data_IF_312188110419
#
_entry.id   IF_312188110419
#
_cell.length_a   1.000
_cell.length_b   1.000
_cell.length_c   1.000
_cell.angle_alpha   90.00
_cell.angle_beta   90.00
_cell.angle_gamma   90.00
#
_symmetry.space_group_name_H-M   'P 1'
#
loop_
_entity.id
_entity.type
_entity.pdbx_description
1 polymer ?
#
# COMPACT_ATOMS: atom_id res chain seq x y z
N UNK A 1 9.39 21.50 -3.06
CA UNK A 1 9.36 21.46 -2.18
C UNK A 1 9.07 22.89 -1.48
N UNK A 2 9.91 24.04 -1.96
CA UNK A 2 9.10 25.08 -1.84
C UNK A 2 7.60 25.54 -2.34
N UNK A 3 7.49 25.20 -3.29
CA UNK A 3 6.12 25.39 -3.93
C UNK A 3 5.01 24.70 -2.95
N UNK A 4 5.16 23.66 -2.29
CA UNK A 4 4.62 22.78 -1.33
C UNK A 4 3.98 24.07 -0.53
N UNK A 5 5.59 23.92 0.69
CA UNK A 5 5.47 25.11 1.42
C UNK A 5 4.57 26.51 1.57
N UNK A 6 5.25 27.20 0.25
CA UNK A 6 4.50 28.29 -0.27
C UNK A 6 2.55 28.00 -0.55
N UNK A 7 2.50 27.01 -0.60
CA UNK A 7 0.67 26.57 -0.92
C UNK A 7 0.04 26.29 0.46
N UNK A 8 0.82 25.90 1.50
CA UNK A 8 0.33 25.81 2.34
C UNK A 8 0.40 26.69 3.70
N UNK A 9 1.33 27.32 3.34
CA UNK A 9 1.24 28.68 4.25
C UNK A 9 0.64 29.62 3.69
N UNK A 10 -0.20 29.72 2.62
CA UNK A 10 -0.88 30.78 1.82
C UNK A 10 -2.37 30.49 2.44
N UNK A 11 -3.16 28.99 1.58
CA UNK A 11 -4.29 28.33 1.78
C UNK A 11 -4.11 27.74 3.39
N UNK A 12 -3.07 27.90 4.27
CA UNK A 12 -3.41 26.98 5.41
C UNK A 12 -3.28 25.71 5.04
N UNK A 13 -3.25 24.41 6.30
CA UNK A 13 -3.31 22.87 6.34
C UNK A 13 -4.17 22.36 7.49
N UNK A 14 -4.85 21.93 6.64
CA UNK A 14 -6.35 21.65 7.89
C UNK A 14 -5.92 20.13 8.56
N UNK A 15 -4.81 19.06 8.28
CA UNK A 15 -4.40 18.45 8.65
C UNK A 15 -3.60 18.55 10.11
N UNK A 16 -3.01 17.55 10.86
CA UNK A 16 -2.12 18.08 11.88
C UNK A 16 -0.46 17.86 11.26
N UNK A 17 -0.42 16.74 10.50
CA UNK A 17 0.71 17.25 9.47
C UNK A 17 0.88 16.05 8.27
N UNK A 18 2.26 16.62 7.67
CA UNK A 18 1.75 15.64 6.32
C UNK A 18 3.66 14.96 6.28
N UNK A 19 3.41 14.07 5.37
CA UNK A 19 5.04 13.59 4.76
C UNK A 19 5.11 13.67 2.96
N UNK A 20 5.76 13.81 2.51
CA UNK A 20 5.81 13.64 0.71
C UNK A 20 7.52 13.41 0.58
N UNK A 21 7.17 12.14 -0.42
CA UNK A 21 8.27 11.37 -1.43
C UNK A 21 8.34 12.63 -2.36
N UNK A 22 9.50 13.31 -2.86
CA UNK A 22 9.57 13.90 -3.64
C UNK A 22 10.82 13.84 -4.50
N UNK A 23 10.54 12.91 -6.16
CA UNK A 23 11.63 12.18 -6.46
C UNK A 23 11.55 13.10 -8.25
N UNK A 24 12.37 13.38 -8.54
CA UNK A 24 13.25 13.18 -9.91
C UNK A 24 13.99 12.54 -10.93
N UNK A 25 14.64 12.77 -11.76
CA UNK A 25 15.69 11.49 -12.08
C UNK A 25 16.83 11.88 -11.74
N UNK A 26 17.08 12.64 -10.75
CA UNK A 26 18.48 12.97 -10.47
C UNK A 26 18.52 12.76 -8.91
N UNK A 27 17.44 13.13 -7.94
CA UNK A 27 17.58 13.12 -6.37
C UNK A 27 16.08 12.59 -6.29
N UNK A 28 15.75 11.99 -4.99
CA UNK A 28 15.24 12.19 -3.97
C UNK A 28 15.00 12.89 -2.68
N UNK A 29 14.10 13.24 -2.29
CA UNK A 29 13.65 14.07 -0.85
C UNK A 29 12.48 13.30 -0.16
N UNK A 30 12.68 13.70 1.04
CA UNK A 30 11.71 13.84 2.10
C UNK A 30 11.18 14.78 2.80
N UNK A 31 9.85 15.52 2.48
CA UNK A 31 9.51 16.50 3.00
C UNK A 31 8.58 16.07 4.26
N UNK A 32 8.96 16.80 5.63
CA UNK A 32 7.61 16.63 6.51
C UNK A 32 7.26 18.01 7.17
N UNK A 33 5.76 18.28 7.37
CA UNK A 33 5.52 19.31 7.39
C UNK A 33 4.24 19.17 8.82
N UNK A 34 4.30 20.18 9.08
CA UNK A 34 3.03 20.23 10.70
C UNK A 34 2.40 21.43 10.55
N UNK A 35 1.04 21.45 10.70
CA UNK A 35 0.27 22.50 10.76
C UNK A 35 0.62 23.51 11.96
N UNK A 36 0.45 24.77 11.79
CA UNK A 36 0.59 25.55 13.28
C UNK A 36 -0.31 25.93 14.13
N UNK A 37 -1.52 24.83 13.16
CA UNK A 37 -3.05 25.15 13.96
C UNK A 37 -3.69 26.17 14.19
N UNK A 38 -5.01 26.34 15.11
CA UNK A 38 -5.66 27.42 14.91
C UNK A 38 -5.77 28.22 16.49
N UNK A 39 -5.49 29.43 16.24
CA UNK A 39 -5.35 30.86 16.75
C UNK A 39 -5.89 32.11 16.46
N UNK A 40 -7.71 32.20 17.18
CA UNK A 40 -8.74 33.03 16.89
C UNK A 40 -7.78 34.41 16.73
N UNK A 41 -8.10 35.16 15.82
CA UNK A 41 -7.74 36.25 15.48
C UNK A 41 -8.88 37.65 16.55
N UNK A 42 -9.71 37.10 16.88
CA UNK A 42 -10.98 38.03 17.25
C UNK A 42 -11.71 38.76 16.51
N UNK A 43 -11.34 38.11 14.82
CA UNK A 43 -12.07 38.91 14.11
C UNK A 43 -13.08 37.54 12.60
N UNK A 44 -12.76 36.56 13.19
CA UNK A 44 -13.37 34.88 12.61
C UNK A 44 -12.16 34.68 11.91
N UNK A 45 -11.12 34.99 11.84
CA UNK A 45 -10.02 34.67 11.36
C UNK A 45 -9.00 33.41 12.42
N UNK A 46 -7.88 32.98 11.73
CA UNK A 46 -6.90 32.26 11.92
C UNK A 46 -5.71 33.26 12.08
N UNK A 47 -4.85 33.51 13.08
CA UNK A 47 -3.97 34.38 13.60
C UNK A 47 -2.39 33.36 13.60
N UNK A 48 -3.08 31.91 13.23
CA UNK A 48 -1.67 31.60 13.28
C UNK A 48 -1.57 30.11 11.98
N UNK A 49 -1.99 31.15 10.84
CA UNK A 49 -1.90 30.37 9.45
C UNK A 49 -0.35 29.88 9.44
N UNK A 50 -0.71 28.80 8.62
CA UNK A 50 0.70 28.29 7.80
C UNK A 50 1.70 26.42 7.98
N UNK A 51 2.69 26.67 8.39
CA UNK A 51 2.79 25.53 8.39
C UNK A 51 4.57 25.35 9.26
N UNK A 52 4.97 24.67 9.65
CA UNK A 52 6.69 24.37 10.05
C UNK A 52 7.03 22.93 9.04
N UNK A 53 7.60 23.19 8.52
CA UNK A 53 8.23 22.12 7.43
C UNK A 53 9.61 21.85 8.06
N UNK A 54 10.50 20.31 7.08
CA UNK A 54 11.88 20.45 7.22
C UNK A 54 12.14 19.14 5.74
N UNK A 55 12.74 19.45 4.77
CA UNK A 55 13.12 18.66 3.98
C UNK A 55 14.55 17.82 3.81
N UNK A 56 14.77 17.08 3.46
CA UNK A 56 16.17 16.08 3.89
C UNK A 56 15.88 15.21 2.17
N UNK A 57 17.32 15.82 1.43
CA UNK A 57 17.61 14.81 0.33
C UNK A 57 18.28 13.53 0.84
N UNK A 58 17.97 12.30 -0.07
CA UNK A 58 17.97 11.12 0.28
C UNK A 58 19.23 11.04 -0.35
N UNK A 59 20.33 10.28 0.64
CA UNK A 59 21.57 10.33 -0.08
C UNK A 59 22.11 9.66 -0.90
N UNK A 60 22.50 9.21 -2.16
CA UNK A 60 22.33 8.71 -3.50
C UNK A 60 23.02 7.16 -3.15
N UNK A 61 21.93 6.31 -3.06
CA UNK A 61 22.31 4.63 -3.25
C UNK A 61 21.59 4.48 -1.83
N UNK A 62 20.81 5.20 -1.14
CA UNK A 62 20.04 5.03 0.03
C UNK A 62 18.28 4.81 -0.75
N UNK A 63 17.88 4.25 0.39
CA UNK A 63 16.05 4.61 0.26
C UNK A 63 15.98 4.34 1.85
N UNK A 64 14.71 5.44 1.52
CA UNK A 64 13.90 5.94 2.81
C UNK A 64 12.57 5.69 2.50
N UNK A 65 11.54 5.57 3.88
CA UNK A 65 10.16 5.28 3.51
C UNK A 65 9.52 6.45 4.87
N UNK A 66 8.29 6.67 4.81
CA UNK A 66 7.90 7.30 5.91
C UNK A 66 6.25 6.67 5.78
N UNK A 67 5.60 6.48 6.91
CA UNK A 67 4.31 6.10 7.28
C UNK A 67 3.29 6.46 8.64
N UNK A 68 2.54 7.84 7.93
CA UNK A 68 2.21 8.88 9.03
C UNK A 68 2.61 9.04 10.10
N UNK A 69 4.21 9.07 10.43
CA UNK A 69 4.73 9.69 11.34
C UNK A 69 5.69 10.64 10.57
N UNK A 70 6.29 11.85 11.29
CA UNK A 70 7.12 12.23 11.20
C UNK A 70 8.81 10.99 11.56
N UNK A 71 9.90 11.93 10.63
CA UNK A 71 11.18 10.87 11.34
C UNK A 71 11.95 11.45 11.18
N UNK A 72 12.49 12.66 10.53
CA UNK A 72 13.27 13.52 10.33
C UNK A 72 13.68 14.13 12.49
N UNK A 73 14.99 13.88 12.70
CA UNK A 73 15.59 14.29 13.75
C UNK A 73 16.32 15.42 13.65
N UNK A 74 17.52 15.76 14.32
CA UNK A 74 18.25 16.58 14.32
C UNK A 74 18.34 16.98 12.73
N UNK A 75 18.98 17.80 11.68
CA UNK A 75 19.22 18.16 10.74
C UNK A 75 20.32 19.83 10.14
N UNK A 76 20.93 19.43 9.57
CA UNK A 76 22.16 20.16 9.23
C UNK A 76 21.43 21.84 8.62
N UNK A 77 21.84 23.28 9.01
CA UNK A 77 20.98 24.32 9.22
C UNK A 77 21.82 24.87 8.29
N UNK A 78 22.98 24.56 8.10
CA UNK A 78 24.35 25.04 6.81
C UNK A 78 24.50 24.38 5.76
N UNK A 79 23.35 23.58 5.30
CA UNK A 79 23.48 23.13 3.96
C UNK A 79 22.13 22.69 2.91
N UNK A 80 22.31 23.74 2.50
CA UNK A 80 21.05 23.68 1.63
C UNK A 80 20.78 22.68 0.66
N UNK A 81 22.13 22.77 -0.08
CA UNK A 81 21.82 21.55 -0.88
C UNK A 81 21.62 19.86 -0.62
N UNK A 82 21.01 19.71 0.83
CA UNK A 82 20.44 18.66 1.49
C UNK A 82 19.65 18.94 2.54
N UNK A 83 19.13 19.87 2.77
CA UNK A 83 18.28 20.00 3.79
C UNK A 83 17.98 21.59 3.57
N UNK A 84 16.35 21.57 3.45
CA UNK A 84 15.59 22.94 3.18
C UNK A 84 14.72 22.85 4.56
N UNK A 85 14.29 23.90 5.18
CA UNK A 85 13.24 23.97 6.58
C UNK A 85 12.55 25.48 6.57
N UNK A 86 11.29 25.40 7.05
CA UNK A 86 11.23 27.06 7.69
C UNK A 86 12.07 27.16 8.02
N UNK A 87 12.16 29.10 8.08
CA UNK A 87 13.09 29.49 9.39
C UNK A 87 12.39 29.65 10.44
N UNK A 88 10.94 29.41 10.94
CA UNK A 88 10.57 29.83 11.99
C UNK A 88 10.37 28.33 12.54
N UNK A 89 11.08 26.76 12.19
CA UNK A 89 10.73 25.83 12.75
C UNK A 89 11.36 25.18 14.00
N UNK A 90 12.17 26.16 14.76
CA UNK A 90 12.82 25.88 15.72
C UNK A 90 11.73 27.24 17.11
N UNK A 91 11.93 28.48 16.63
CA UNK A 91 10.96 29.31 16.78
C UNK A 91 9.38 29.03 17.40
N UNK A 92 9.14 28.36 16.44
CA UNK A 92 7.57 27.86 16.69
C UNK A 92 7.62 26.63 17.51
N UNK A 93 8.16 26.04 17.48
CA UNK A 93 8.45 25.52 18.91
C UNK A 93 8.24 25.63 20.12
N UNK A 94 9.49 26.42 20.39
CA UNK A 94 9.66 26.95 21.88
C UNK A 94 8.85 28.18 21.99
N UNK A 95 7.71 29.05 21.34
CA UNK A 95 6.58 29.31 21.35
C UNK A 95 5.52 28.09 21.81
N UNK A 96 5.58 27.25 21.37
CA UNK A 96 4.67 26.47 21.36
C UNK A 96 4.95 25.34 23.02
N UNK A 97 6.03 25.84 23.40
CA UNK A 97 6.59 25.03 24.69
C UNK A 97 6.56 23.62 24.44
N UNK A 98 6.82 22.83 22.97
CA UNK A 98 7.32 21.54 22.95
C UNK A 98 9.23 21.23 22.90
N UNK A 99 9.94 22.63 22.75
CA UNK A 99 11.38 22.37 22.95
C UNK A 99 11.69 23.76 23.43
N UNK A 100 12.64 23.47 24.36
CA UNK A 100 13.80 24.47 25.17
C UNK A 100 15.14 24.56 25.10
N UNK A 101 15.80 23.37 24.30
CA UNK A 101 16.67 23.23 23.99
C UNK A 101 17.65 24.11 22.99
N UNK A 102 18.79 23.78 22.57
CA UNK A 102 19.27 24.74 21.63
C UNK A 102 19.80 24.62 20.25
N UNK A 103 19.47 25.25 19.34
CA UNK A 103 19.12 24.96 18.17
C UNK A 103 19.85 23.85 17.46
N UNK A 104 20.85 23.77 17.53
CA UNK A 104 21.94 22.03 17.18
C UNK A 104 21.10 21.11 17.49
N UNK A 105 20.57 21.01 18.84
CA UNK A 105 20.11 19.77 19.62
C UNK A 105 18.18 19.83 18.86
N UNK A 106 17.95 20.57 18.30
CA UNK A 106 16.54 20.63 17.51
C UNK A 106 16.50 19.17 16.58
N UNK A 107 15.11 18.68 17.35
CA UNK A 107 14.87 17.14 16.67
C UNK A 107 12.98 17.27 16.13
N UNK A 108 13.18 17.39 14.70
CA UNK A 108 11.84 17.96 14.19
C UNK A 108 10.54 16.88 14.85
N UNK A 109 10.60 15.84 14.69
CA UNK A 109 10.04 14.66 15.24
C UNK A 109 10.38 14.71 16.37
N UNK A 110 10.56 14.76 17.15
CA UNK A 110 10.61 15.18 18.92
C UNK A 110 9.58 16.19 19.60
N UNK A 111 10.02 17.28 18.86
CA UNK A 111 9.53 18.26 19.31
C UNK A 111 7.69 18.32 18.42
N UNK A 112 7.76 18.02 17.36
CA UNK A 112 6.14 18.28 16.77
C UNK A 112 5.06 16.91 16.54
N UNK A 113 6.15 15.32 16.51
CA UNK A 113 5.37 14.34 16.06
C UNK A 113 5.90 13.53 17.30
N UNK A 114 6.22 13.34 18.48
CA UNK A 114 7.10 12.33 19.57
C UNK A 114 6.33 11.36 19.00
N UNK A 115 7.25 9.98 19.42
CA UNK A 115 6.66 8.73 18.27
C UNK A 115 6.07 7.71 20.59
N UNK A 116 5.36 7.76 20.04
CA UNK A 116 4.07 7.32 21.45
C UNK A 116 4.08 5.35 20.83
N UNK A 117 3.42 4.86 21.92
CA UNK A 117 3.07 3.26 20.97
C UNK A 117 2.10 3.36 19.63
N UNK A 118 1.30 3.96 19.58
CA UNK A 118 0.53 4.04 18.19
C UNK A 118 1.49 4.88 16.95
N UNK A 119 2.45 5.49 17.22
CA UNK A 119 3.01 5.82 16.44
C UNK A 119 4.21 5.03 15.94
N UNK A 120 4.49 4.05 16.98
CA UNK A 120 5.63 2.88 16.67
C UNK A 120 5.03 1.65 15.89
N UNK A 121 3.38 1.23 16.82
CA UNK A 121 2.84 0.03 16.09
C UNK A 121 2.15 0.55 14.81
N UNK A 122 1.67 1.56 14.52
CA UNK A 122 0.87 1.61 13.84
C UNK A 122 1.50 2.42 12.08
N UNK A 123 2.36 3.02 12.35
CA UNK A 123 3.38 3.96 11.71
C UNK A 123 4.61 2.91 11.13
N UNK A 124 5.62 3.33 12.01
CA UNK A 124 7.22 2.93 12.16
C UNK A 124 6.82 1.29 11.88
N UNK A 125 5.96 0.28 11.76
CA UNK A 125 6.10 -0.80 12.05
C UNK A 125 6.36 -0.95 10.24
N UNK A 126 5.55 -0.43 9.60
CA UNK A 126 5.01 -0.19 8.36
C UNK A 126 6.70 0.43 7.76
N UNK A 127 7.25 0.73 7.85
CA UNK A 127 8.61 1.67 7.87
C UNK A 127 9.74 0.50 8.14
N UNK A 128 9.80 -0.29 8.95
CA UNK A 128 10.72 -1.56 9.52
C UNK A 128 10.30 -2.36 8.17
N UNK A 129 9.22 -2.88 7.76
CA UNK A 129 8.29 -3.92 7.07
C UNK A 129 9.24 -3.77 5.57
N UNK A 130 8.95 -2.51 5.01
CA UNK A 130 10.15 -2.35 4.29
C UNK A 130 11.61 -2.20 4.36
N UNK A 131 12.21 -1.38 5.49
CA UNK A 131 13.32 -1.49 5.69
C UNK A 131 14.13 -3.37 5.62
N UNK A 132 13.20 -3.95 6.61
CA UNK A 132 13.45 -5.28 6.33
C UNK A 132 13.74 -6.23 5.17
N UNK A 133 12.95 -5.84 4.07
CA UNK A 133 12.69 -6.33 2.70
C UNK A 133 13.66 -5.62 1.87
N UNK A 134 14.56 -4.91 1.89
CA UNK A 134 15.18 -4.08 0.98
C UNK A 134 17.07 -4.45 1.70
N UNK A 135 16.95 -3.75 2.89
CA UNK A 135 18.64 -4.15 4.02
C UNK A 135 18.67 -5.38 4.93
N UNK A 136 19.68 -4.97 4.89
CA UNK A 136 20.19 -6.35 6.24
C UNK A 136 20.18 -5.99 7.74
N UNK A 137 20.15 -6.36 8.45
CA UNK A 137 20.18 -6.50 10.00
C UNK A 137 18.77 -5.30 10.29
N UNK A 138 18.04 -5.33 10.03
CA UNK A 138 16.39 -4.83 10.33
C UNK A 138 16.19 -5.46 11.02
N UNK A 139 15.79 -6.61 11.58
CA UNK A 139 15.88 -7.68 12.71
C UNK A 139 15.81 -6.94 14.07
N UNK A 140 17.18 -6.24 14.61
CA UNK A 140 17.33 -5.71 15.33
C UNK A 140 16.30 -4.31 15.76
N UNK A 141 15.54 -3.73 15.40
CA UNK A 141 14.21 -3.18 15.21
C UNK A 141 13.29 -3.10 15.62
N UNK A 142 13.37 -4.49 15.39
CA UNK A 142 11.48 -5.33 15.56
C UNK A 142 11.09 -4.87 16.98
N UNK A 143 11.74 -5.00 17.85
CA UNK A 143 11.22 -4.27 19.29
C UNK A 143 10.84 -2.79 19.06
N UNK A 144 11.51 -1.85 18.46
CA UNK A 144 10.85 -0.78 18.28
C UNK A 144 9.89 -0.72 17.31
N UNK A 145 9.36 -1.44 16.40
CA UNK A 145 8.65 -1.66 15.58
C UNK A 145 7.10 -2.43 15.69
N UNK A 146 7.33 -3.36 17.04
CA UNK A 146 6.17 -3.35 17.99
C UNK A 146 5.75 -2.64 19.16
N UNK A 147 6.30 -1.36 19.34
CA UNK A 147 6.03 -0.41 20.40
C UNK A 147 6.76 -0.59 21.70
N UNK A 148 7.63 -1.22 21.71
CA UNK A 148 8.25 -1.91 23.15
C UNK A 148 9.34 -1.41 23.48
N UNK A 149 9.99 -0.38 22.52
CA UNK A 149 11.13 0.04 23.14
C UNK A 149 11.27 1.39 22.02
N UNK A 150 10.92 2.73 22.26
CA UNK A 150 11.22 3.66 21.74
C UNK A 150 12.56 4.12 21.69
N UNK A 151 13.44 4.18 22.07
CA UNK A 151 14.68 4.36 22.19
C UNK A 151 15.87 3.43 21.18
N UNK A 152 15.09 2.24 20.87
CA UNK A 152 15.94 1.84 19.32
C UNK A 152 15.36 2.11 18.14
N UNK A 153 15.46 3.73 17.86
CA UNK A 153 15.22 3.91 17.06
C UNK A 153 15.72 3.87 15.23
N UNK A 154 15.13 3.56 14.46
CA UNK A 154 15.53 3.29 13.23
C UNK A 154 16.01 4.64 12.49
N UNK A 155 17.10 3.83 11.55
CA UNK A 155 17.59 5.29 10.93
C UNK A 155 16.52 5.67 10.02
N UNK A 156 17.10 6.88 9.21
CA UNK A 156 15.58 7.87 8.66
C UNK A 156 16.21 7.03 7.13
N UNK A 157 16.83 6.31 6.57
CA UNK A 157 17.65 5.81 5.25
C UNK A 157 18.19 4.78 5.61
N UNK A 158 18.35 3.29 5.00
CA UNK A 158 18.76 2.55 4.67
C UNK A 158 19.49 2.25 3.49
N UNK A 159 20.87 1.71 3.47
CA UNK A 159 21.33 1.10 2.07
C UNK A 159 21.09 -0.38 1.84
N UNK A 160 20.18 0.05 0.34
CA UNK A 160 19.29 -1.36 0.60
C UNK A 160 20.61 -2.78 -0.53
N UNK A 161 20.34 -3.60 -0.26
CA UNK A 161 21.68 -5.24 -0.90
C UNK A 161 21.68 -5.10 -2.00
N UNK A 162 20.74 -4.42 -2.80
CA UNK A 162 20.85 -4.17 -4.20
C UNK A 162 20.07 -3.43 -4.88
N UNK A 163 20.25 -2.68 -5.90
CA UNK A 163 19.40 -1.83 -6.62
C UNK A 163 17.76 -2.43 -6.23
N UNK A 164 16.97 -1.61 -6.04
CA UNK A 164 15.90 -1.86 -5.44
C UNK A 164 14.85 -1.54 -7.31
N UNK A 165 14.27 -2.52 -7.56
CA UNK A 165 13.55 -2.39 -8.69
C UNK A 165 12.16 -2.04 -8.37
N UNK A 166 11.24 -1.45 -9.42
CA UNK A 166 9.86 -1.38 -9.49
C UNK A 166 8.81 -2.44 -9.13
N UNK A 167 9.30 -3.66 -9.10
CA UNK A 167 9.17 -5.02 -8.76
C UNK A 167 9.13 -4.96 -6.92
N UNK A 168 9.47 -4.99 -6.80
CA UNK A 168 10.43 -5.04 -4.95
C UNK A 168 9.59 -3.85 -4.72
N UNK A 169 9.32 -2.64 -4.73
CA UNK A 169 8.63 -1.76 -4.41
C UNK A 169 6.47 -2.23 -4.58
N UNK A 170 6.58 -2.63 -5.54
CA UNK A 170 4.84 -3.11 -5.24
C UNK A 170 4.50 -4.55 -4.60
N UNK A 171 5.41 -5.55 -4.55
CA UNK A 171 5.52 -6.19 -3.56
C UNK A 171 5.95 -5.73 -2.07
N UNK A 172 6.49 -4.47 -1.54
CA UNK A 172 6.66 -4.05 -0.33
C UNK A 172 5.18 -3.59 0.05
N UNK A 173 4.23 -2.84 -1.06
CA UNK A 173 3.53 -2.58 -0.92
C UNK A 173 2.41 -3.17 -0.39
N UNK A 174 2.34 -4.68 -1.07
CA UNK A 174 1.82 -6.05 -0.28
C UNK A 174 1.64 -6.75 0.99
N UNK A 175 2.53 -5.66 1.49
CA UNK A 175 2.97 -6.46 2.67
C UNK A 175 1.90 -6.56 4.47
N UNK A 176 1.64 -7.42 4.91
CA UNK A 176 1.04 -7.52 6.59
C UNK A 176 1.92 -8.33 7.35
N UNK A 177 3.11 -7.83 7.42
CA UNK A 177 4.24 -8.54 8.45
C UNK A 177 4.51 -10.26 8.00
N UNK A 178 3.98 -10.79 7.54
CA UNK A 178 4.21 -12.03 7.00
C UNK A 178 5.45 -12.54 7.56
N UNK A 179 5.81 -13.57 8.18
CA UNK A 179 6.89 -14.36 8.67
C UNK A 179 7.92 -13.23 9.75
N UNK A 180 6.70 -12.68 10.52
CA UNK A 180 7.53 -11.74 11.60
C UNK A 180 6.71 -11.92 12.71
N UNK A 181 6.68 -11.51 14.30
CA UNK A 181 6.32 -11.37 15.04
C UNK A 181 4.68 -10.44 14.89
N UNK A 182 4.94 -10.10 14.29
CA UNK A 182 3.21 -9.21 14.16
C UNK A 182 2.60 -9.96 12.75
N UNK A 183 2.81 -11.12 12.55
CA UNK A 183 2.14 -11.65 10.90
C UNK A 183 0.42 -11.99 11.12
N UNK A 184 -0.01 -11.09 10.41
CA UNK A 184 -1.48 -10.92 10.31
C UNK A 184 -2.50 -12.00 9.70
N UNK A 185 -1.69 -13.03 9.51
CA UNK A 185 -1.77 -14.24 8.42
C UNK A 185 -2.26 -15.31 9.16
N UNK A 186 -1.51 -15.08 10.46
CA UNK A 186 -1.30 -15.88 11.19
C UNK A 186 -2.08 -16.36 13.31
N UNK A 187 -2.48 -14.56 13.38
CA UNK A 187 -2.83 -14.79 14.73
C UNK A 187 -4.52 -15.10 14.79
N UNK A 188 -5.08 -15.04 15.95
CA UNK A 188 -6.30 -15.07 16.21
C UNK A 188 -7.23 -14.83 15.24
N UNK A 189 -6.82 -13.65 15.13
CA UNK A 189 -7.51 -12.46 14.52
C UNK A 189 -7.56 -12.87 12.77
N UNK A 190 -7.22 -13.31 12.32
CA UNK A 190 -6.92 -14.15 11.14
C UNK A 190 -7.70 -15.53 10.47
N UNK A 191 -8.46 -16.38 11.71
CA UNK A 191 -9.30 -16.87 11.73
C UNK A 191 -9.00 -17.84 11.24
N UNK A 192 -9.92 -18.73 10.77
CA UNK A 192 -9.73 -20.39 9.96
C UNK A 192 -8.78 -20.17 8.62
N UNK A 193 -9.45 -18.95 8.07
CA UNK A 193 -9.05 -18.43 6.45
C UNK A 193 -7.71 -17.64 6.31
N UNK A 194 -7.23 -17.36 7.59
CA UNK A 194 -5.68 -16.66 7.16
C UNK A 194 -5.86 -15.43 7.10
N UNK A 195 -7.30 -14.74 7.15
CA UNK A 195 -7.25 -13.59 6.29
C UNK A 195 -6.92 -12.03 7.55
N UNK A 196 -5.65 -11.50 6.57
CA UNK A 196 -4.91 -10.53 7.42
C UNK A 196 -5.46 -9.51 7.67
N UNK A 197 -6.66 -9.06 7.28
CA UNK A 197 -7.44 -7.80 7.63
C UNK A 197 -7.79 -7.62 8.94
N UNK A 198 -8.42 -6.36 9.65
CA UNK A 198 -8.85 -6.06 10.36
C UNK A 198 -10.07 -5.43 10.45
N UNK A 199 -11.58 -5.31 11.26
CA UNK A 199 -12.14 -4.44 11.05
C UNK A 199 -11.96 -2.97 12.52
N UNK A 200 -11.99 -1.87 11.78
CA UNK A 200 -11.78 -0.87 13.01
C UNK A 200 -13.31 -0.99 14.28
N UNK A 201 -13.19 -0.01 15.57
CA UNK A 201 -11.86 0.52 15.82
C UNK A 201 -10.71 -1.03 15.63
N UNK A 202 -9.19 0.26 15.69
CA UNK A 202 -7.95 -0.97 16.01
C UNK A 202 -7.69 -1.50 17.51
N UNK A 203 -7.99 -0.57 18.62
CA UNK A 203 -7.40 -0.79 19.85
C UNK A 203 -9.05 -1.51 20.55
N UNK A 204 -8.92 -2.11 21.33
CA UNK A 204 -9.98 -2.23 21.83
C UNK A 204 -9.65 -3.08 23.65
N UNK A 205 -10.14 -2.74 24.70
CA UNK A 205 -10.27 -3.23 26.04
C UNK A 205 -10.95 -4.45 26.40
N UNK A 206 -10.19 -5.26 27.05
CA UNK A 206 -10.62 -6.16 28.14
C UNK A 206 -10.18 -6.32 30.04
N UNK A 207 -10.70 -6.56 30.10
CA UNK A 207 -10.73 -6.63 31.97
C UNK A 207 -9.97 -5.90 32.50
N UNK A 208 -10.41 -4.22 31.44
CA UNK A 208 -9.42 -2.90 32.09
C UNK A 208 -7.36 -2.93 31.15
N UNK A 209 -7.52 -3.78 30.41
CA UNK A 209 -5.96 -3.72 29.74
C UNK A 209 -6.74 -3.62 28.16
N UNK A 210 -5.79 -2.42 27.84
CA UNK A 210 -6.10 -1.98 26.49
C UNK A 210 -5.24 -3.13 25.31
N UNK A 211 -5.42 -3.38 23.85
CA UNK A 211 -5.04 -4.10 23.29
C UNK A 211 -5.41 -3.36 21.77
N UNK A 212 -4.36 -3.62 21.06
CA UNK A 212 -4.31 -2.97 19.36
C UNK A 212 -3.87 -3.79 18.43
N UNK A 213 -4.69 -4.16 17.42
CA UNK A 213 -4.52 -4.91 16.25
C UNK A 213 -3.51 -4.22 15.24
N UNK A 214 -2.68 -5.43 14.58
CA UNK A 214 -1.75 -4.60 13.69
C UNK A 214 -2.50 -3.88 12.60
N UNK A 215 -1.37 -2.36 12.20
CA UNK A 215 -2.33 -1.66 10.97
C UNK A 215 -0.82 -1.93 9.92
N UNK A 216 -1.17 -2.96 9.06
CA UNK A 216 -0.06 -3.22 7.54
C UNK A 216 0.16 -2.22 6.79
N UNK A 217 0.95 -2.30 5.64
CA UNK A 217 1.01 -1.70 4.59
C UNK A 217 0.19 -1.56 3.74
N UNK A 218 -0.91 -3.38 3.62
CA UNK A 218 -1.59 -3.39 2.62
C UNK A 218 -2.90 -3.19 3.51
N UNK A 219 -4.14 -2.21 3.17
CA UNK A 219 -5.44 -2.90 3.91
C UNK A 219 -6.43 -2.95 3.15
N UNK A 220 -7.62 -3.28 3.26
CA UNK A 220 -8.63 -3.16 2.77
C UNK A 220 -9.66 -1.91 2.71
N UNK A 221 -8.70 -1.18 2.97
CA UNK A 221 -9.58 0.34 2.99
C UNK A 221 -8.63 1.17 2.11
N UNK A 222 -8.08 0.47 1.42
CA UNK A 222 -7.12 1.32 0.32
C UNK A 222 -8.39 1.95 -0.99
N UNK A 223 -8.18 2.61 -1.27
CA UNK A 223 -8.75 3.01 -2.35
C UNK A 223 -8.35 2.91 -3.48
N UNK A 224 -6.74 3.56 -3.74
CA UNK A 224 -6.14 3.46 -4.67
C UNK A 224 -4.15 3.42 -4.20
N UNK A 225 -3.67 2.61 -4.97
CA UNK A 225 -2.67 2.81 -4.66
C UNK A 225 -1.51 3.03 -5.99
N UNK A 226 -0.46 3.32 -5.58
CA UNK A 226 0.71 3.96 -6.94
C UNK A 226 1.92 3.30 -6.86
N UNK A 227 2.77 3.62 -7.59
CA UNK A 227 4.72 3.73 -8.13
C UNK A 227 4.93 4.60 -8.74
N UNK A 228 5.41 5.80 -8.31
CA UNK A 228 5.58 6.61 -9.27
C UNK A 228 6.96 6.29 -10.30
N UNK A 229 7.55 6.47 -11.03
CA UNK A 229 9.09 6.12 -11.73
C UNK A 229 9.72 7.40 -12.14
N UNK A 230 10.24 7.92 -11.41
CA UNK A 230 11.15 8.67 -12.38
C UNK A 230 12.73 8.15 -13.24
N UNK A 231 12.87 8.77 -13.90
CA UNK A 231 14.02 7.82 -15.28
C UNK A 231 14.32 8.85 -16.19
N UNK A 232 16.08 8.66 -15.48
CA UNK A 232 17.07 9.72 -15.86
C UNK A 232 17.70 8.92 -17.36
N UNK A 233 16.97 8.09 -18.30
CA UNK A 233 17.81 7.43 -19.61
C UNK A 233 16.46 8.06 -20.18
N UNK A 234 15.54 8.12 -20.35
CA UNK A 234 14.16 8.76 -21.43
C UNK A 234 13.67 10.59 -21.29
N UNK A 235 13.46 10.90 -21.60
CA UNK A 235 12.78 12.36 -22.10
C UNK A 235 11.67 12.62 -20.52
N UNK A 236 11.06 13.58 -19.96
CA UNK A 236 10.93 13.64 -18.62
C UNK A 236 9.12 13.22 -19.04
N UNK A 237 8.83 13.23 -19.90
CA UNK A 237 7.22 13.02 -20.39
C UNK A 237 7.13 11.53 -20.32
N UNK A 238 8.46 10.88 -20.26
CA UNK A 238 8.20 9.47 -20.08
C UNK A 238 8.04 8.34 -18.79
N UNK A 239 7.87 9.62 -17.78
CA UNK A 239 7.97 9.21 -16.09
C UNK A 239 7.02 8.22 -16.41
N UNK A 240 6.77 7.19 -15.21
CA UNK A 240 5.45 5.87 -15.22
C UNK A 240 5.09 6.42 -14.12
N UNK A 241 3.64 6.22 -13.88
CA UNK A 241 2.88 6.25 -12.61
C UNK A 241 2.36 4.70 -12.88
N UNK A 242 3.14 3.75 -12.06
CA UNK A 242 2.30 2.61 -12.22
C UNK A 242 0.82 2.45 -11.15
N UNK A 243 0.00 2.37 -11.50
CA UNK A 243 -1.51 2.46 -10.85
C UNK A 243 -2.07 1.34 -10.36
N UNK A 244 -3.00 1.43 -9.69
CA UNK A 244 -4.00 0.50 -9.01
C UNK A 244 -4.93 0.73 -8.29
N UNK A 245 -5.93 0.06 -8.24
CA UNK A 245 -7.29 0.08 -7.33
C UNK A 245 -7.14 -0.63 -6.15
N UNK A 246 -8.13 -0.20 -5.41
CA UNK A 246 -8.22 -1.51 -4.25
C UNK A 246 -7.36 -1.55 -3.40
N UNK A 247 -7.13 -2.59 -2.32
CA UNK A 247 -6.54 -3.40 -1.83
C UNK A 247 -5.26 -4.05 -2.09
N UNK A 248 -3.98 -3.42 -2.10
CA UNK A 248 -2.95 -3.73 -2.96
C UNK A 248 -2.51 -5.14 -2.78
N UNK A 249 -2.55 -5.65 -1.92
CA UNK A 249 -2.20 -7.37 -2.13
C UNK A 249 -3.33 -8.41 -2.55
N UNK A 250 -4.56 -7.89 -2.95
CA UNK A 250 -5.42 -8.38 -3.97
C UNK A 250 -5.92 -8.14 -5.58
N UNK A 251 -5.08 -6.83 -6.01
CA UNK A 251 -5.20 -5.79 -6.50
C UNK A 251 -3.57 -5.69 -7.97
N UNK A 252 -3.59 -4.84 -8.82
CA UNK A 252 -2.72 -5.04 -9.77
C UNK A 252 -2.30 -3.92 -10.39
N UNK A 253 -1.00 -3.38 -10.40
CA UNK A 253 -0.40 -2.20 -11.23
C UNK A 253 -0.51 -2.25 -12.51
N UNK A 254 -0.93 -1.00 -13.31
CA UNK A 254 -1.30 -0.67 -14.72
C UNK A 254 -0.22 0.59 -14.64
N UNK A 255 0.46 0.30 -16.13
CA UNK A 255 1.71 1.70 -16.27
C UNK A 255 0.72 2.62 -16.90
N UNK A 256 0.92 3.84 -16.56
CA UNK A 256 0.98 5.30 -17.14
C UNK A 256 1.55 6.01 -17.30
N UNK A 257 2.00 6.35 -18.47
CA UNK A 257 2.98 7.39 -18.54
C UNK A 257 2.20 8.90 -18.40
N UNK A 258 3.46 9.26 -17.69
CA UNK A 258 3.01 10.88 -17.56
C UNK A 258 2.36 12.22 -18.48
N UNK A 259 2.46 11.90 -19.64
CA UNK A 259 2.16 12.85 -21.20
C UNK A 259 0.65 11.88 -21.06
N UNK A 260 -0.08 10.92 -20.80
CA UNK A 260 -1.08 10.41 -21.28
C UNK A 260 -2.10 11.55 -21.11
N UNK A 261 -3.12 11.23 -22.01
CA UNK A 261 -4.14 12.24 -22.52
C UNK A 261 -5.16 11.48 -22.21
N UNK A 262 -5.90 11.29 -21.36
CA UNK A 262 -7.41 10.46 -21.29
C UNK A 262 -7.36 9.43 -20.05
N UNK A 263 -8.53 8.62 -19.94
CA UNK A 263 -8.38 7.74 -19.16
C UNK A 263 -9.22 6.66 -20.22
N UNK A 264 -9.43 5.09 -19.65
CA UNK A 264 -10.42 4.58 -20.08
C UNK A 264 -11.67 4.53 -19.11
N UNK A 265 -12.71 4.06 -19.92
CA UNK A 265 -14.24 4.11 -18.72
C UNK A 265 -14.11 3.56 -17.02
N UNK A 266 -13.16 2.78 -17.26
CA UNK A 266 -13.33 1.59 -16.09
C UNK A 266 -12.32 2.99 -14.82
N UNK A 267 -11.57 3.90 -15.56
CA UNK A 267 -10.82 4.55 -14.36
C UNK A 267 -11.85 6.53 -14.43
N UNK A 268 -12.97 6.15 -15.33
CA UNK A 268 -13.36 7.48 -15.57
C UNK A 268 -13.61 8.21 -14.30
N UNK A 269 -13.60 9.58 -13.96
CA UNK A 269 -14.67 10.52 -12.80
C UNK A 269 -16.08 10.39 -13.15
N UNK A 270 -16.94 9.64 -12.06
CA UNK A 270 -18.02 9.50 -12.27
C UNK A 270 -19.27 8.38 -12.51
N UNK A 271 -17.86 7.60 -13.05
CA UNK A 271 -18.14 6.09 -13.18
C UNK A 271 -18.20 5.08 -11.73
N UNK A 272 -19.42 5.63 -10.66
CA UNK A 272 -19.33 5.50 -9.73
C UNK A 272 -18.79 6.05 -8.61
N UNK A 273 -19.36 5.45 -7.06
CA UNK A 273 -18.27 6.18 -6.12
C UNK A 273 -18.57 5.31 -4.81
N UNK A 274 -18.17 5.84 -3.68
CA UNK A 274 -17.97 5.08 -2.42
C UNK A 274 -19.69 4.57 -1.96
N UNK A 275 -20.46 5.14 -2.68
CA UNK A 275 -21.88 5.26 -2.14
C UNK A 275 -23.08 4.61 -3.67
N UNK A 276 -22.02 4.36 -4.48
CA UNK A 276 -23.12 4.27 -5.71
C UNK A 276 -21.85 3.21 -6.64
N UNK A 277 -22.44 2.42 -6.93
CA UNK A 277 -22.11 0.77 -7.52
C UNK A 277 -21.80 0.74 -8.82
N UNK A 278 -21.37 0.78 -9.64
CA UNK A 278 -21.20 0.48 -11.42
C UNK A 278 -20.76 -0.42 -11.76
N UNK A 279 -21.31 -1.25 -12.18
CA UNK A 279 -20.17 -2.42 -12.91
C UNK A 279 -18.84 -2.55 -13.79
N UNK A 280 -18.74 -1.04 -14.58
CA UNK A 280 -17.93 -0.84 -15.25
C UNK A 280 -16.19 0.06 -14.96
N UNK A 281 -16.64 0.03 -13.25
CA UNK A 281 -15.56 1.10 -12.59
C UNK A 281 -14.90 -0.27 -11.79
N UNK A 282 -13.40 -0.13 -12.45
CA UNK A 282 -12.44 -0.83 -12.26
C UNK A 282 -12.36 -0.97 -10.12
N UNK A 283 -12.71 0.25 -9.87
CA UNK A 283 -12.47 0.12 -8.17
C UNK A 283 -13.67 -1.09 -7.41
N UNK A 284 -14.62 -0.93 -8.17
CA UNK A 284 -15.83 -1.91 -7.65
C UNK A 284 -15.80 -3.22 -8.32
N UNK A 285 -14.68 -3.69 -9.16
CA UNK A 285 -14.80 -4.79 -9.85
C UNK A 285 -13.37 -5.16 -9.01
N UNK A 286 -12.41 -4.46 -8.70
CA UNK A 286 -11.56 -4.91 -7.88
C UNK A 286 -11.78 -5.34 -6.45
N UNK A 287 -12.71 -4.60 -5.65
CA UNK A 287 -12.99 -4.51 -4.69
C UNK A 287 -14.27 -5.49 -4.14
N UNK A 288 -14.87 -5.98 -5.42
CA UNK A 288 -15.16 -7.20 -5.45
C UNK A 288 -14.35 -8.29 -5.17
N UNK A 289 -13.41 -8.35 -6.05
CA UNK A 289 -12.53 -9.52 -6.13
C UNK A 289 -11.47 -9.46 -4.42
N UNK A 290 -11.23 -8.78 -3.96
CA UNK A 290 -11.04 -8.63 -2.55
C UNK A 290 -11.43 -8.71 -1.69
N UNK A 291 -13.17 -8.57 -1.28
CA UNK A 291 -13.72 -9.28 -0.53
C UNK A 291 -14.35 -10.37 -0.39
N UNK A 292 -14.11 -11.28 -2.03
CA UNK A 292 -14.36 -12.55 -2.21
C UNK A 292 -12.88 -13.27 -1.27
N UNK A 293 -11.95 -13.08 -1.96
CA UNK A 293 -11.01 -13.04 -1.34
C UNK A 293 -10.95 -13.38 0.19
N UNK A 294 -10.87 -12.45 0.80
CA UNK A 294 -10.99 -12.70 2.58
C UNK A 294 -11.72 -13.64 3.31
N UNK A 295 -12.84 -13.96 2.28
CA UNK A 295 -13.64 -15.29 2.87
C UNK A 295 -13.23 -16.44 3.14
N UNK A 296 -11.86 -16.63 2.17
CA UNK A 296 -10.69 -18.00 2.36
C UNK A 296 -9.57 -17.27 1.50
N UNK A 297 -8.81 -16.33 2.13
CA UNK A 297 -7.84 -16.00 2.38
C UNK A 297 -6.28 -16.65 1.67
N UNK A 298 -6.54 -17.44 2.88
CA UNK A 298 -5.20 -18.85 2.35
C UNK A 298 -5.28 -19.45 1.04
N UNK A 299 -6.51 -19.71 0.37
CA UNK A 299 -6.54 -20.11 -1.29
C UNK A 299 -6.40 -19.05 -2.06
N UNK A 300 -7.78 -18.39 -1.94
CA UNK A 300 -8.30 -17.37 -3.15
C UNK A 300 -6.87 -16.38 -3.06
N UNK A 301 -6.20 -15.67 -2.56
CA UNK A 301 -4.86 -14.62 -2.71
C UNK A 301 -4.07 -15.68 -3.46
N UNK A 302 -3.69 -16.91 -3.31
CA UNK A 302 -3.12 -17.76 -4.30
C UNK A 302 -2.86 -17.88 -5.63
N UNK A 303 -4.42 -17.56 -5.94
CA UNK A 303 -4.80 -17.64 -7.53
C UNK A 303 -4.73 -16.14 -8.47
N UNK A 304 -5.33 -15.32 -7.03
CA UNK A 304 -4.97 -13.96 -7.49
C UNK A 304 -3.33 -13.47 -7.48
N UNK A 305 -2.52 -14.17 -6.91
CA UNK A 305 -0.93 -13.95 -6.89
C UNK A 305 -0.40 -14.39 -8.17
N UNK A 306 -0.80 -15.54 -9.04
CA UNK A 306 -0.33 -15.70 -9.72
C UNK A 306 -0.81 -15.00 -11.01
N UNK A 307 -2.03 -14.54 -10.66
CA UNK A 307 -2.56 -13.18 -12.14
C UNK A 307 -1.59 -12.13 -12.27
N UNK A 308 -1.23 -11.79 -10.93
CA UNK A 308 -0.69 -10.72 -10.48
C UNK A 308 0.71 -10.08 -10.82
N UNK A 309 1.46 -11.43 -10.44
CA UNK A 309 2.68 -11.48 -10.86
C UNK A 309 3.03 -12.07 -12.25
N UNK A 310 1.97 -12.65 -13.12
CA UNK A 310 2.17 -12.78 -14.58
C UNK A 310 1.95 -11.56 -15.40
N UNK A 311 0.66 -10.74 -15.06
CA UNK A 311 0.58 -9.35 -15.52
C UNK A 311 2.28 -8.16 -15.33
N UNK A 312 2.15 -8.15 -14.14
CA UNK A 312 2.96 -6.75 -13.63
C UNK A 312 4.40 -7.55 -14.35
N UNK A 313 5.02 -8.22 -14.66
CA UNK A 313 6.14 -9.08 -14.83
C UNK A 313 6.21 -8.79 -16.74
N UNK A 314 4.98 -9.22 -17.14
CA UNK A 314 4.81 -9.03 -18.72
C UNK A 314 4.98 -7.27 -18.84
N UNK A 315 4.01 -6.74 -17.82
CA UNK A 315 3.88 -4.96 -17.94
C UNK A 315 5.32 -4.43 -17.83
N UNK A 316 6.15 -5.40 -17.38
CA UNK A 316 7.63 -4.22 -16.92
C UNK A 316 8.28 -4.57 -18.00
N UNK A 317 8.26 -6.02 -18.82
CA UNK A 317 9.04 -6.24 -19.95
C UNK A 317 8.46 -5.53 -21.09
N UNK A 318 6.94 -5.25 -20.96
CA UNK A 318 6.19 -5.05 -22.45
C UNK A 318 6.69 -2.97 -22.49
N UNK A 319 6.69 -2.43 -21.18
CA UNK A 319 6.97 -0.96 -21.20
C UNK A 319 8.47 -1.14 -22.13
N UNK A 320 9.65 -1.94 -21.84
CA UNK A 320 10.81 -1.74 -23.14
C UNK A 320 11.01 -1.08 -24.23
N UNK A 321 9.84 -2.65 -24.49
CA UNK A 321 9.71 -2.38 -25.86
C UNK A 321 8.62 -1.38 -26.42
N UNK A 322 8.10 -1.13 -25.37
CA UNK A 322 7.41 0.43 -25.66
C UNK A 322 8.01 1.28 -25.69
N UNK A 323 8.83 1.67 -24.77
CA UNK A 323 10.01 2.78 -24.61
C UNK A 323 10.40 2.85 -26.22
N UNK A 324 11.45 1.71 -26.40
CA UNK A 324 12.38 1.51 -27.54
C UNK A 324 11.82 2.13 -28.80
N UNK A 325 10.58 1.97 -29.06
CA UNK A 325 9.13 2.42 -30.20
C UNK A 325 9.31 3.93 -30.22
N UNK A 326 9.11 4.28 -28.75
CA UNK A 326 8.37 5.75 -28.40
C UNK A 326 9.83 6.36 -28.31
N UNK A 327 10.80 6.19 -28.30
CA UNK A 327 12.41 6.68 -28.62
C UNK A 327 12.34 6.97 -30.02
N UNK A 328 11.96 6.12 -30.82
CA UNK A 328 11.71 6.67 -32.40
C UNK A 328 11.04 7.63 -33.30
N UNK A 329 10.28 8.10 -32.37
CA UNK A 329 9.11 9.02 -32.88
C UNK A 329 9.15 10.61 -32.42
N UNK A 330 8.39 11.18 -33.22
CA UNK A 330 8.87 13.00 -32.89
C UNK A 330 8.17 12.73 -31.46
N UNK A 331 8.00 14.24 -30.60
CA UNK A 331 7.35 13.84 -29.26
C UNK A 331 5.99 14.13 -29.79
N UNK A 332 5.14 14.44 -30.14
CA UNK A 332 4.31 14.81 -30.59
C UNK A 332 3.49 13.37 -31.00
N UNK A 333 3.84 12.80 -31.65
CA UNK A 333 3.61 11.16 -32.27
C UNK A 333 3.95 10.45 -30.70
N UNK A 334 5.13 10.08 -29.89
CA UNK A 334 5.30 9.95 -28.84
C UNK A 334 4.34 10.01 -27.65
N UNK A 335 3.54 11.04 -27.56
CA UNK A 335 2.70 11.58 -26.85
C UNK A 335 1.37 11.08 -26.85
N UNK A 336 1.44 10.85 -28.33
CA UNK A 336 0.16 10.15 -28.43
C UNK A 336 0.18 8.49 -28.42
N UNK A 337 1.37 8.26 -28.60
CA UNK A 337 1.33 6.58 -28.91
C UNK A 337 1.10 5.76 -27.59
N UNK A 338 2.25 6.73 -26.35
CA UNK A 338 2.31 6.47 -25.10
C UNK A 338 0.85 6.61 -24.28
N UNK A 339 -0.01 7.67 -24.43
CA UNK A 339 -1.70 7.42 -23.92
C UNK A 339 -2.53 6.24 -24.86
N UNK A 340 -2.44 6.04 -25.94
CA UNK A 340 -2.30 5.11 -26.36
C UNK A 340 -2.48 3.60 -25.99
N UNK A 341 -1.46 3.40 -25.43
CA UNK A 341 -0.69 2.07 -24.54
C UNK A 341 -1.49 2.33 -23.55
N UNK A 342 -1.39 3.54 -22.50
CA UNK A 342 -1.50 3.42 -21.26
C UNK A 342 -3.35 3.15 -20.88
N UNK A 343 -3.96 3.72 -21.88
CA UNK A 343 -5.00 3.69 -21.81
C UNK A 343 -5.72 2.46 -22.02
N UNK A 344 -5.26 1.24 -23.15
CA UNK A 344 -5.32 0.21 -23.52
C UNK A 344 -4.77 -0.38 -22.61
N UNK A 345 -3.77 -0.72 -21.99
CA UNK A 345 -3.03 -1.14 -20.91
C UNK A 345 -4.43 -1.58 -19.72
N UNK A 346 -4.59 -0.72 -19.31
CA UNK A 346 -5.35 -0.58 -18.49
C UNK A 346 -6.83 -0.74 -18.52
N UNK A 347 -7.51 -0.63 -19.94
CA UNK A 347 -8.68 -1.54 -20.15
C UNK A 347 -8.71 -3.20 -19.97
N UNK A 348 -7.47 -3.62 -20.57
CA UNK A 348 -6.94 -4.92 -20.75
C UNK A 348 -6.80 -5.60 -19.40
N UNK A 349 -6.40 -5.10 -18.44
CA UNK A 349 -6.12 -5.13 -16.70
C UNK A 349 -7.71 -5.64 -16.60
N UNK A 350 -8.25 -4.53 -16.46
CA UNK A 350 -9.76 -4.66 -16.04
C UNK A 350 -10.88 -5.45 -16.57
N UNK A 351 -10.83 -6.12 -18.18
CA UNK A 351 -11.35 -7.03 -18.61
C UNK A 351 -10.64 -8.50 -18.25
N UNK A 352 -9.11 -8.86 -17.85
CA UNK A 352 -8.42 -9.70 -17.40
C UNK A 352 -8.91 -10.09 -15.71
N UNK A 353 -9.33 -8.76 -15.11
CA UNK A 353 -9.95 -9.02 -13.62
C UNK A 353 -11.23 -9.28 -13.88
N UNK A 354 -12.49 -8.84 -14.89
CA UNK A 354 -13.45 -9.34 -14.99
C UNK A 354 -13.46 -10.94 -15.14
N UNK A 355 -12.50 -11.46 -15.94
CA UNK A 355 -12.82 -13.35 -15.78
C UNK A 355 -12.01 -13.25 -15.24
N UNK A 356 -11.24 -12.77 -13.85
CA UNK A 356 -10.85 -13.59 -12.98
C UNK A 356 -11.82 -13.89 -11.59
N UNK A 357 -12.71 -12.48 -11.61
CA UNK A 357 -13.80 -12.56 -10.30
C UNK A 357 -14.88 -13.90 -10.94
N UNK A 358 -14.97 -14.00 -12.40
CA UNK A 358 -16.27 -14.98 -12.92
C UNK A 358 -15.40 -16.56 -12.61
N UNK A 359 -14.36 -16.62 -12.45
CA UNK A 359 -13.46 -17.44 -11.98
C UNK A 359 -13.26 -17.90 -10.60
N UNK A 360 -12.57 -17.07 -9.98
CA UNK A 360 -13.26 -17.14 -8.40
C UNK A 360 -14.18 -17.44 -7.76
N UNK A 361 -15.50 -17.37 -8.42
CA UNK A 361 -16.75 -17.23 -8.03
C UNK A 361 -16.98 -18.55 -8.37
N UNK A 362 -16.35 -19.12 -9.48
CA UNK A 362 -16.99 -20.45 -9.87
C UNK A 362 -16.56 -21.58 -8.91
N UNK A 363 -15.04 -21.14 -8.72
CA UNK A 363 -13.97 -22.57 -8.12
C UNK A 363 -14.72 -22.19 -6.55
N UNK A 364 -14.97 -21.28 -5.88
CA UNK A 364 -14.64 -21.10 -4.44
C UNK A 364 -16.06 -21.01 -3.63
N UNK A 365 -17.49 -20.63 -4.71
CA UNK A 365 -18.90 -20.51 -3.78
C UNK A 365 -18.97 -21.86 -3.15
N UNK A 366 -19.78 -21.18 -1.99
CA UNK A 366 -20.61 -22.54 -1.11
C UNK A 366 -19.54 -23.39 -0.20
N UNK A 367 -18.96 -22.09 0.43
CA UNK A 367 -17.73 -23.22 1.13
C UNK A 367 -17.08 -24.24 0.66
N UNK A 368 -16.96 -24.56 -0.43
CA UNK A 368 -16.05 -25.86 -1.99
C UNK A 368 -15.36 -24.89 -2.41
N UNK A 369 -14.52 -26.08 -2.65
CA UNK A 369 -13.39 -25.84 -3.89
C UNK A 369 -13.77 -26.79 -4.91
N UNK A 370 -14.02 -26.44 -6.32
CA UNK A 370 -13.99 -27.16 -7.01
C UNK A 370 -12.70 -27.56 -8.32
N UNK A 371 -12.32 -28.95 -8.41
CA UNK A 371 -11.98 -29.16 -9.72
C UNK A 371 -11.09 -28.33 -10.65
N UNK A 372 -9.82 -28.09 -10.89
CA UNK A 372 -9.75 -27.40 -11.84
C UNK A 372 -9.62 -28.25 -13.40
N UNK A 373 -10.20 -27.85 -13.80
CA UNK A 373 -10.21 -27.90 -15.67
C UNK A 373 -9.42 -27.80 -16.45
N UNK A 374 -8.71 -26.40 -16.05
CA UNK A 374 -7.70 -25.42 -16.33
C UNK A 374 -7.56 -24.55 -15.25
N UNK A 375 -6.36 -24.29 -15.14
CA UNK A 375 -5.51 -23.37 -13.85
C UNK A 375 -5.96 -21.56 -14.18
N UNK A 376 -5.98 -21.21 -12.91
CA UNK A 376 -6.62 -19.75 -13.41
C UNK A 376 -5.60 -18.77 -15.04
N UNK A 377 -4.57 -19.27 -15.09
CA UNK A 377 -4.18 -18.41 -16.09
C UNK A 377 -4.65 -18.83 -17.06
N UNK A 378 -4.40 -20.25 -17.57
CA UNK A 378 -5.16 -20.84 -18.87
C UNK A 378 -6.81 -20.33 -18.90
N UNK A 379 -7.31 -20.54 -17.61
CA UNK A 379 -8.90 -20.36 -17.88
C UNK A 379 -8.80 -17.93 -18.47
N UNK A 380 -8.08 -17.65 -18.08
CA UNK A 380 -7.86 -16.25 -18.65
C UNK A 380 -7.61 -16.68 -20.08
N UNK A 381 -6.48 -17.39 -20.18
CA UNK A 381 -5.96 -17.04 -21.72
C UNK A 381 -7.31 -18.16 -22.81
N UNK A 382 -8.34 -18.32 -22.22
CA UNK A 382 -9.53 -18.85 -22.87
C UNK A 382 -9.51 -19.87 -22.94
N UNK A 383 -9.09 -20.97 -21.73
CA UNK A 383 -8.70 -22.32 -22.19
C UNK A 383 -9.56 -23.19 -20.73
N UNK A 384 -10.58 -23.47 -21.01
CA UNK A 384 -11.40 -24.34 -20.02
C UNK A 384 -12.29 -23.51 -18.91
N UNK A 385 -12.07 -24.10 -17.45
CA UNK A 385 -12.70 -23.06 -16.10
C UNK A 385 -12.15 -24.04 -15.41
N UNK A 386 -12.88 -23.62 -14.32
CA UNK A 386 -12.32 -23.69 -12.51
C UNK A 386 -13.22 -25.67 -12.16
N UNK A 387 -14.20 -25.59 -13.27
CA UNK A 387 -14.54 -26.91 -12.98
C UNK A 387 -14.45 -27.97 -14.24
N UNK A 388 -14.42 -29.29 -14.00
CA UNK A 388 -14.58 -30.70 -15.13
C UNK A 388 -15.42 -31.07 -14.83
N UNK A 389 -16.82 -31.59 -15.46
CA UNK A 389 -17.52 -31.99 -15.59
C UNK A 389 -18.41 -32.94 -16.15
N UNK A 390 -19.12 -33.80 -14.79
CA UNK A 390 -19.57 -34.98 -15.72
C UNK A 390 -21.23 -35.29 -15.94
N UNK A 391 -21.89 -36.04 -16.62
CA UNK A 391 -23.15 -35.95 -16.37
C UNK A 391 -23.41 -36.96 -15.21
N UNK A 392 -24.52 -36.93 -14.34
CA UNK A 392 -25.16 -37.33 -13.39
C UNK A 392 -26.43 -38.56 -14.09
N UNK A 393 -26.40 -38.44 -15.25
CA UNK A 393 -27.62 -39.38 -15.91
C UNK A 393 -28.96 -38.99 -16.32
N UNK A 394 -28.95 -38.00 -15.53
CA UNK A 394 -30.38 -37.01 -16.01
C UNK A 394 -30.21 -35.88 -16.98
N UNK A 395 -28.83 -35.97 -17.69
CA UNK A 395 -28.47 -34.81 -18.49
C UNK A 395 -28.66 -33.15 -17.83
N UNK A 396 -27.81 -33.57 -16.57
CA UNK A 396 -27.04 -32.20 -16.25
C UNK A 396 -25.93 -32.45 -16.13
N UNK A 397 -25.12 -31.41 -16.14
CA UNK A 397 -23.87 -31.69 -15.80
C UNK A 397 -23.62 -30.84 -14.10
N UNK A 398 -22.69 -31.82 -13.55
CA UNK A 398 -22.47 -31.42 -11.88
C UNK A 398 -20.35 -31.01 -12.35
N UNK A 399 -20.21 -30.60 -11.18
CA UNK A 399 -18.30 -31.09 -10.82
C UNK A 399 -18.08 -32.13 -10.97
N UNK A 400 -17.41 -32.93 -11.63
CA UNK A 400 -16.87 -34.44 -11.32
C UNK A 400 -16.09 -34.88 -9.71
N UNK A 401 -15.29 -33.38 -9.34
CA UNK A 401 -14.83 -33.55 -8.05
C UNK A 401 -14.84 -31.87 -6.87
N UNK A 402 -15.67 -31.95 -5.65
CA UNK A 402 -15.48 -31.16 -4.64
C UNK A 402 -15.13 -31.66 -3.23
N UNK A 403 -14.10 -30.51 -3.65
CA UNK A 403 -13.05 -30.79 -2.17
C UNK A 403 -13.42 -29.44 -1.00
N UNK A 404 -13.26 -30.29 0.45
CA UNK A 404 -13.67 -29.56 1.18
C UNK A 404 -12.76 -29.14 2.41
N UNK A 405 -11.60 -28.36 2.19
CA UNK A 405 -10.42 -28.10 2.42
C UNK A 405 -10.53 -28.16 3.89
N UNK A 406 -11.14 -27.81 5.00
CA UNK A 406 -11.40 -27.87 6.54
C UNK A 406 -10.43 -26.25 6.79
N UNK A 407 -9.65 -26.45 8.04
CA UNK A 407 -9.38 -25.27 8.33
C UNK A 407 -7.49 -25.73 8.81
N UNK A 408 -7.10 -24.56 9.03
CA UNK A 408 -5.27 -25.01 9.57
C UNK A 408 -5.12 -25.76 11.02
N UNK A 409 -4.25 -26.27 11.69
CA UNK A 409 -4.26 -26.84 12.75
C UNK A 409 -4.21 -26.09 13.63
N UNK A 410 -3.45 -24.82 13.81
CA UNK A 410 -3.68 -23.66 14.58
C UNK A 410 -4.75 -23.28 14.79
N UNK A 411 -5.86 -22.97 14.02
CA UNK A 411 -7.18 -22.99 13.93
C UNK A 411 -8.02 -23.68 14.72
N UNK A 412 -7.61 -25.22 14.23
CA UNK A 412 -8.56 -26.11 15.44
C UNK A 412 -8.46 -26.49 16.84
N UNK A 413 -7.13 -26.30 17.24
CA UNK A 413 -6.81 -25.91 18.33
C UNK A 413 -7.41 -24.73 18.82
N UNK A 414 -7.33 -23.84 18.48
CA UNK A 414 -7.98 -22.53 19.03
C UNK A 414 -9.67 -23.17 19.39
N UNK A 415 -10.07 -23.61 18.45
CA UNK A 415 -12.01 -23.83 18.81
C UNK A 415 -11.81 -24.42 19.71
N UNK A 416 -11.01 -25.92 19.81
CA UNK A 416 -11.35 -26.89 20.64
C UNK A 416 -10.71 -26.35 21.91
N UNK A 417 -9.82 -25.58 22.09
CA UNK A 417 -9.65 -24.72 23.19
C UNK A 417 -10.67 -23.74 24.13
N UNK A 418 -11.50 -23.15 23.20
CA UNK A 418 -12.26 -22.11 23.48
C UNK A 418 -13.67 -23.03 23.54
N UNK A 419 -14.03 -23.62 22.86
CA UNK A 419 -15.58 -24.47 22.74
C UNK A 419 -15.37 -26.11 22.67
N UNK A 420 -14.37 -26.49 23.21
CA UNK A 420 -14.21 -28.24 22.95
C UNK A 420 -15.01 -28.80 23.25
N UNK A 421 -15.94 -28.82 24.60
CA UNK A 421 -16.86 -29.64 24.96
C UNK A 421 -18.24 -29.52 24.45
N UNK A 422 -18.66 -28.48 23.87
CA UNK A 422 -19.65 -27.80 23.33
C UNK A 422 -19.13 -29.22 21.77
N UNK A 423 -18.31 -28.55 21.39
CA UNK A 423 -18.17 -28.91 19.50
C UNK A 423 -17.67 -30.64 19.51
N UNK A 424 -17.21 -31.74 20.70
CA UNK A 424 -16.73 -32.73 20.91
C UNK A 424 -18.00 -33.92 20.57
N UNK A 425 -17.09 -34.30 19.99
CA UNK A 425 -18.12 -35.61 19.17
C UNK A 425 -17.95 -36.61 20.04
N UNK A 426 -19.26 -37.08 20.51
CA UNK A 426 -19.81 -37.95 21.58
C UNK A 426 -19.91 -39.33 20.94
N UNK A 427 -18.71 -40.41 21.10
CA UNK A 427 -19.44 -41.70 20.52
C UNK A 427 -19.75 -42.64 21.38
#
# INVERSE_FOLDING_TARGET
ILTIAELANTYGYASSGESFSIVDPEEAWIMELIGKGYKDDGKGGNARKGIVWVARRIPDGYVSAHANQARITTFPKDDPENCLYSPDVVAFAREMGYYDGTDEDFSFCEAYAPADFGALRGCEARVWAFFRTVADGMDKYVDYAMGHNAENRMPLWVKPRTKVSPKVVFDCMRDHYEGTPMDMTTDIGAGGSACPYRWRPMYFEVDGVEYCNERATATQQTGFWFVAQARPDVPDNMGILWFGVDDAATSCLTPIYCCTQGVPECLSEGNGSMLEYSPTSAFWLFNRVSNFAYMRYDMIAGDIRKVVDKWENEALRLVRDVDAEAMTLSPKARGKFLSEFSIATAQQLFDRWSKLDKYLLVKYMDGNVKSEHAGVLEYLDGKGGPAHFVDNGNGKQIPDKIQFPGYGEKWKRAVAKDNGEILKVIK
#
